data_IF_386734390499
#
_entry.id   IF_386734390499
#
_cell.length_a   1.000
_cell.length_b   1.000
_cell.length_c   1.000
_cell.angle_alpha   90.00
_cell.angle_beta   90.00
_cell.angle_gamma   90.00
#
_symmetry.space_group_name_H-M   'P 1'
#
loop_
_entity.id
_entity.type
_entity.pdbx_description
1 polymer ?
#
# COMPACT_ATOMS: atom_id res chain seq x y z
N UNK A 1 12.54 -7.39 29.91
CA UNK A 1 12.28 -6.52 28.55
C UNK A 1 12.11 -8.08 27.60
N UNK A 2 11.02 -8.36 26.98
CA UNK A 2 10.99 -9.33 26.44
C UNK A 2 10.95 -8.91 24.84
N UNK A 3 11.69 -9.99 24.13
CA UNK A 3 12.71 -9.66 23.15
C UNK A 3 12.11 -9.17 22.40
N UNK A 4 12.39 -8.94 21.22
CA UNK A 4 11.84 -8.08 19.89
C UNK A 4 10.81 -9.27 19.35
N UNK A 5 9.94 -9.34 19.17
CA UNK A 5 8.60 -10.56 18.83
C UNK A 5 9.68 -10.72 17.44
N UNK A 6 9.60 -12.09 16.90
CA UNK A 6 10.04 -12.53 15.54
C UNK A 6 8.89 -11.60 14.48
N UNK A 7 10.57 -11.22 13.70
CA UNK A 7 9.97 -10.46 12.41
C UNK A 7 9.55 -10.88 11.71
N UNK A 8 7.52 -10.81 11.37
CA UNK A 8 7.22 -11.37 9.99
C UNK A 8 7.35 -11.51 8.91
N UNK A 9 7.40 -12.88 8.26
CA UNK A 9 7.76 -13.83 7.41
C UNK A 9 6.69 -13.39 6.53
N UNK A 10 7.05 -12.91 4.80
CA UNK A 10 6.11 -12.67 3.90
C UNK A 10 5.54 -13.92 3.34
N UNK A 11 5.33 -15.24 3.76
CA UNK A 11 4.62 -16.26 3.28
C UNK A 11 3.63 -16.27 4.65
N UNK A 12 3.46 -16.08 6.09
CA UNK A 12 2.51 -16.12 6.71
C UNK A 12 1.65 -15.30 6.62
N UNK A 13 2.03 -13.45 6.12
CA UNK A 13 1.26 -12.05 5.79
C UNK A 13 0.68 -12.58 4.02
N UNK A 14 0.72 -13.40 3.48
CA UNK A 14 0.29 -13.88 2.63
C UNK A 14 -0.90 -15.12 2.12
N UNK A 15 -0.92 -15.78 3.36
CA UNK A 15 -1.56 -16.30 4.01
C UNK A 15 -3.34 -15.92 4.04
N UNK A 16 -2.73 -14.87 5.45
CA UNK A 16 -3.73 -14.53 5.93
C UNK A 16 -4.50 -12.82 5.23
N UNK A 17 -3.65 -12.86 4.18
CA UNK A 17 -4.64 -12.31 2.61
C UNK A 17 -5.13 -13.00 1.87
N UNK A 18 -4.77 -14.50 1.92
CA UNK A 18 -6.01 -15.28 1.19
C UNK A 18 -7.11 -15.40 2.38
N UNK A 19 -6.80 -15.48 3.21
CA UNK A 19 -7.96 -15.91 4.45
C UNK A 19 -9.14 -14.30 4.23
N UNK A 20 -8.52 -13.08 4.51
CA UNK A 20 -9.32 -12.03 4.22
C UNK A 20 -9.79 -12.31 3.05
N UNK A 21 -9.24 -12.52 1.57
CA UNK A 21 -10.09 -12.83 0.35
C UNK A 21 -11.05 -13.87 0.32
N UNK A 22 -11.28 -14.94 1.02
CA UNK A 22 -12.23 -16.35 1.16
C UNK A 22 -13.32 -15.68 1.40
N UNK A 23 -13.38 -14.47 2.94
CA UNK A 23 -14.98 -14.13 3.56
C UNK A 23 -15.54 -12.57 2.65
N UNK A 24 -15.05 -12.11 1.61
CA UNK A 24 -14.97 -10.67 1.08
C UNK A 24 -16.27 -11.45 -0.19
N UNK A 25 -16.97 -10.84 -0.33
CA UNK A 25 -17.77 -10.96 -2.03
C UNK A 25 -16.51 -10.62 -3.01
N UNK A 26 -16.49 -11.22 -4.27
CA UNK A 26 -15.44 -10.64 -5.23
C UNK A 26 -16.00 -9.45 -5.75
N UNK A 27 -16.76 -8.88 -5.61
CA UNK A 27 -16.97 -7.19 -5.97
C UNK A 27 -16.53 -6.51 -4.64
N UNK A 28 -16.18 -6.31 -3.54
CA UNK A 28 -15.98 -6.36 -2.24
C UNK A 28 -14.77 -5.09 -2.30
N UNK A 29 -14.74 -3.97 -2.65
CA UNK A 29 -13.72 -3.21 -2.77
C UNK A 29 -12.14 -3.38 -1.82
N UNK A 30 -12.37 -3.97 -0.76
CA UNK A 30 -11.14 -4.15 0.30
C UNK A 30 -10.57 -5.21 -0.48
N UNK A 31 -11.68 -6.70 -1.34
CA UNK A 31 -11.36 -7.38 -2.05
C UNK A 31 -10.66 -7.66 -3.29
N UNK A 32 -11.06 -6.66 -3.67
CA UNK A 32 -10.26 -5.97 -5.05
C UNK A 32 -8.89 -5.64 -5.02
N UNK A 33 -8.80 -4.57 -3.94
CA UNK A 33 -7.54 -4.26 -3.29
C UNK A 33 -6.18 -5.73 -3.30
N UNK A 34 -6.83 -6.17 -2.28
CA UNK A 34 -6.30 -7.46 -1.57
C UNK A 34 -5.89 -8.17 -3.01
N UNK A 35 -6.25 -9.02 -3.60
CA UNK A 35 -5.87 -9.98 -4.89
C UNK A 35 -4.73 -8.90 -5.56
N UNK A 36 -4.73 -7.72 -5.71
CA UNK A 36 -4.05 -6.56 -6.19
C UNK A 36 -2.25 -7.36 -5.70
N UNK A 37 -2.94 -6.36 -4.12
CA UNK A 37 -1.48 -6.60 -3.51
C UNK A 37 -0.94 -8.13 -2.86
N UNK A 38 -1.56 -9.52 -2.33
CA UNK A 38 -1.65 -10.16 -2.51
C UNK A 38 -0.34 -10.68 -3.38
N UNK A 39 -0.48 -10.46 -4.89
CA UNK A 39 0.26 -11.00 -6.13
C UNK A 39 1.65 -10.37 -5.91
N UNK A 40 1.83 -8.92 -5.71
CA UNK A 40 2.89 -8.01 -5.45
C UNK A 40 3.54 -9.11 -3.94
N UNK A 41 2.66 -9.50 -3.27
CA UNK A 41 3.35 -9.80 -1.94
C UNK A 41 4.09 -11.48 -2.50
N UNK A 42 3.36 -11.96 -2.94
CA UNK A 42 3.94 -13.10 -3.46
C UNK A 42 5.41 -13.02 -4.34
N UNK A 43 5.12 -12.46 -5.38
CA UNK A 43 6.25 -12.15 -6.22
C UNK A 43 8.06 -11.90 -5.36
N UNK A 44 6.97 -10.56 -4.54
CA UNK A 44 8.41 -10.59 -3.68
C UNK A 44 8.97 -11.51 -2.71
N UNK A 45 8.19 -12.95 -2.17
CA UNK A 45 8.59 -13.23 -1.40
C UNK A 45 9.42 -14.67 -2.20
N UNK A 46 8.99 -14.63 -3.38
CA UNK A 46 9.65 -15.61 -4.50
C UNK A 46 10.80 -14.96 -5.07
N UNK A 47 11.02 -13.83 -4.93
CA UNK A 47 11.93 -12.89 -5.21
C UNK A 47 13.24 -12.63 -4.74
N UNK A 48 12.19 -12.59 -3.10
CA UNK A 48 13.67 -12.64 -1.69
C UNK A 48 14.36 -14.18 -1.87
N UNK A 49 13.43 -15.34 -1.49
CA UNK A 49 13.58 -16.55 -1.61
C UNK A 49 14.84 -17.08 -2.69
N UNK A 50 14.47 -16.47 -4.18
CA UNK A 50 15.27 -16.79 -5.32
C UNK A 50 16.59 -15.93 -5.45
N UNK A 51 17.07 -14.90 -4.22
CA UNK A 51 18.36 -14.27 -3.98
C UNK A 51 18.61 -12.48 -4.88
N UNK A 52 16.97 -12.37 -5.53
CA UNK A 52 17.27 -11.40 -6.01
C UNK A 52 17.67 -9.92 -5.72
N UNK A 53 17.72 -9.85 -4.13
CA UNK A 53 17.75 -8.98 -3.45
C UNK A 53 19.56 -9.02 -2.99
N UNK A 54 20.10 -7.57 -2.87
CA UNK A 54 21.11 -7.76 -2.36
C UNK A 54 21.27 -8.38 -0.64
N UNK A 55 20.41 -7.79 0.17
CA UNK A 55 20.12 -7.59 1.19
C UNK A 55 18.61 -8.06 1.54
N UNK A 56 18.53 -9.58 1.71
CA UNK A 56 17.21 -10.17 1.76
C UNK A 56 16.77 -10.47 2.85
N UNK A 57 17.08 -9.85 4.21
CA UNK A 57 17.09 -9.92 5.28
C UNK A 57 16.14 -8.31 5.32
N UNK A 58 16.78 -7.33 4.54
CA UNK A 58 16.53 -6.13 4.37
C UNK A 58 14.97 -5.80 4.09
N UNK A 59 14.92 -6.57 2.65
CA UNK A 59 13.90 -6.57 1.79
C UNK A 59 12.76 -7.25 2.06
N UNK A 60 12.92 -8.45 3.56
CA UNK A 60 11.97 -9.64 3.80
C UNK A 60 11.31 -9.21 5.06
N UNK A 61 12.08 -7.91 5.70
CA UNK A 61 11.62 -7.20 6.86
C UNK A 61 10.62 -5.95 6.37
N UNK A 62 11.23 -5.62 5.19
CA UNK A 62 10.87 -4.25 4.99
C UNK A 62 8.91 -4.54 4.05
N UNK A 63 9.27 -5.73 2.93
CA UNK A 63 8.04 -6.23 3.00
C UNK A 63 6.90 -7.05 4.07
N UNK A 64 7.44 -7.55 5.10
CA UNK A 64 6.26 -8.08 5.70
C UNK A 64 6.10 -7.26 6.91
N UNK A 65 6.57 -6.03 7.11
CA UNK A 65 6.15 -5.00 8.02
C UNK A 65 5.25 -4.19 7.01
N UNK A 66 5.34 -3.89 5.81
CA UNK A 66 4.78 -3.01 4.71
C UNK A 66 3.16 -4.01 5.15
N UNK A 67 2.78 -5.31 4.69
CA UNK A 67 2.33 -6.13 4.85
C UNK A 67 1.49 -6.48 6.15
N UNK A 68 1.93 -6.06 7.26
CA UNK A 68 1.42 -6.09 8.40
C UNK A 68 0.58 -4.93 8.86
N UNK A 69 0.70 -3.97 8.31
CA UNK A 69 0.01 -2.70 8.57
C UNK A 69 -0.99 -2.52 7.37
N UNK A 70 -1.10 -3.05 6.34
CA UNK A 70 -2.29 -3.36 5.38
C UNK A 70 -3.41 -4.27 6.32
N UNK A 71 -2.66 -5.47 6.71
CA UNK A 71 -3.31 -6.62 7.37
C UNK A 71 -4.42 -6.14 8.46
N UNK A 72 -3.42 -4.83 9.53
CA UNK A 72 -4.01 -5.00 10.51
C UNK A 72 -5.17 -4.01 9.86
N UNK A 73 -5.38 -3.21 8.85
CA UNK A 73 -6.76 -2.65 8.55
C UNK A 73 -7.23 -3.45 8.00
N UNK A 74 -7.22 -4.50 6.98
CA UNK A 74 -7.84 -5.50 5.98
C UNK A 74 -8.82 -6.47 7.08
N UNK A 75 -7.89 -7.04 8.61
CA UNK A 75 -8.43 -8.06 9.43
C UNK A 75 -9.39 -7.46 10.72
N UNK A 76 -9.27 -5.88 10.29
CA UNK A 76 -10.25 -5.49 11.90
C UNK A 76 -11.66 -5.07 10.92
N UNK A 77 -11.64 -5.00 9.27
CA UNK A 77 -12.87 -5.22 8.72
C UNK A 77 -13.40 -3.66 8.84
N UNK A 78 -12.71 -2.48 9.29
CA UNK A 78 -13.32 -1.33 9.71
C UNK A 78 -14.12 -1.02 10.76
N UNK A 79 -13.90 -2.26 12.20
CA UNK A 79 -14.81 -2.51 13.11
C UNK A 79 -13.56 -1.63 14.13
N UNK A 80 -11.90 -1.42 14.00
CA UNK A 80 -11.03 -0.33 14.96
C UNK A 80 -12.28 0.97 14.96
N UNK A 81 -12.09 1.33 16.20
CA UNK A 81 -12.72 2.34 16.45
C UNK A 81 -12.57 3.75 15.82
N UNK A 82 -11.14 3.95 15.13
CA UNK A 82 -10.19 4.82 14.46
C UNK A 82 -9.69 4.27 13.74
N UNK A 83 -9.96 3.65 12.26
CA UNK A 83 -9.01 3.51 11.26
C UNK A 83 -8.51 4.79 10.42
N UNK A 84 -6.95 4.33 10.01
CA UNK A 84 -6.01 5.19 9.40
C UNK A 84 -7.13 6.23 8.56
N UNK A 85 -7.33 7.27 8.87
CA UNK A 85 -7.64 8.59 7.73
C UNK A 85 -7.58 8.10 5.91
N UNK A 86 -6.43 7.57 5.91
CA UNK A 86 -5.52 6.90 4.62
C UNK A 86 -6.70 5.79 3.87
N UNK A 87 -7.06 5.00 5.12
CA UNK A 87 -7.82 3.80 4.95
C UNK A 87 -9.09 3.63 4.84
N UNK A 88 -9.87 4.74 5.57
CA UNK A 88 -11.48 5.16 5.86
C UNK A 88 -12.17 5.06 4.38
N UNK A 89 -11.76 6.30 3.51
CA UNK A 89 -12.44 6.45 2.51
C UNK A 89 -13.14 5.11 1.31
N UNK A 90 -11.83 3.34 1.27
CA UNK A 90 -12.18 2.49 0.53
C UNK A 90 -12.86 1.38 1.50
N UNK A 91 -12.97 1.76 3.26
CA UNK A 91 -13.62 1.03 4.02
C UNK A 91 -15.36 1.28 3.75
N UNK A 92 -15.34 2.67 3.55
CA UNK A 92 -16.70 2.93 3.58
C UNK A 92 -17.13 2.60 2.72
N UNK A 93 -16.73 3.02 1.36
CA UNK A 93 -16.97 2.16 -0.31
C UNK A 93 -16.88 1.16 -0.54
N UNK A 94 -16.57 0.46 0.18
CA UNK A 94 -16.16 -1.12 -0.61
C UNK A 94 -17.50 -1.74 -0.88
N UNK A 95 -18.38 -1.93 -0.60
CA UNK A 95 -19.68 -1.85 -0.94
C UNK A 95 -20.37 -1.38 -2.20
N UNK A 96 -20.25 -0.45 -2.50
CA UNK A 96 -20.91 0.75 -3.39
C UNK A 96 -20.93 0.68 -4.76
N UNK A 97 -22.02 0.62 -5.25
CA UNK A 97 -22.42 0.23 -6.45
C UNK A 97 -22.09 1.18 -7.59
N UNK A 98 -21.81 2.18 -7.23
CA UNK A 98 -21.25 3.19 -8.08
C UNK A 98 -20.13 3.78 -8.25
N UNK A 99 -19.31 2.98 -7.58
CA UNK A 99 -17.88 2.54 -7.47
C UNK A 99 -17.31 1.23 -8.38
N UNK A 100 -16.35 1.74 -9.21
CA UNK A 100 -15.77 0.39 -10.14
C UNK A 100 -14.40 0.07 -9.35
N UNK A 101 -14.05 -1.26 -9.60
CA UNK A 101 -12.70 -2.40 -9.34
C UNK A 101 -11.60 -1.25 -9.45
N UNK A 102 -11.57 -1.01 -10.58
CA UNK A 102 -10.60 -0.23 -10.39
C UNK A 102 -10.27 1.13 -10.01
N UNK A 103 -11.53 1.79 -9.41
CA UNK A 103 -10.96 3.16 -8.30
C UNK A 103 -11.00 2.22 -7.15
N UNK A 104 -11.74 1.30 -6.43
CA UNK A 104 -11.06 0.63 -5.40
C UNK A 104 -9.76 0.14 -5.23
N UNK A 105 -8.96 -0.42 -6.53
CA UNK A 105 -7.28 -1.05 -6.36
C UNK A 105 -6.48 0.36 -6.00
N UNK A 106 -6.79 1.44 -7.20
CA UNK A 106 -6.32 2.65 -6.91
C UNK A 106 -6.29 3.48 -5.47
N UNK A 107 -7.72 4.18 -4.81
CA UNK A 107 -7.31 3.98 -3.75
C UNK A 107 -7.04 3.35 -2.33
N UNK A 108 -6.89 1.99 -2.81
CA UNK A 108 -6.02 1.01 -1.90
C UNK A 108 -4.38 1.26 -2.33
N UNK A 109 -4.17 0.96 -3.31
CA UNK A 109 -2.62 1.52 -3.25
C UNK A 109 -2.37 3.28 -3.08
N UNK A 110 -3.15 3.90 -3.34
CA UNK A 110 -3.13 5.31 -2.84
C UNK A 110 -3.39 5.12 -1.03
N UNK A 111 -3.58 4.59 -0.65
CA UNK A 111 -3.82 4.52 0.93
C UNK A 111 -2.29 3.82 1.27
N UNK A 112 -1.54 2.27 0.40
CA UNK A 112 -0.99 1.68 0.98
C UNK A 112 0.78 2.27 0.61
N UNK A 113 0.79 2.91 -0.77
CA UNK A 113 1.88 4.04 -0.92
C UNK A 113 1.87 4.81 -0.10
N UNK A 114 1.28 6.00 -0.18
CA UNK A 114 1.20 7.28 0.28
C UNK A 114 1.50 7.30 1.74
N UNK A 115 0.78 6.13 2.95
CA UNK A 115 0.64 6.29 4.30
C UNK A 115 1.14 5.01 4.76
N UNK A 116 1.28 4.07 4.33
CA UNK A 116 1.68 2.78 4.73
C UNK A 116 3.51 2.33 4.90
N UNK A 117 3.68 2.72 3.17
CA UNK A 117 4.95 2.78 2.91
C UNK A 117 6.03 3.41 3.43
N UNK A 118 5.63 5.20 4.23
CA UNK A 118 6.91 6.23 4.55
C UNK A 118 7.13 5.19 5.90
N UNK A 119 5.81 4.63 6.78
CA UNK A 119 5.96 4.04 8.08
C UNK A 119 6.59 2.42 8.42
N UNK A 120 6.31 1.83 6.83
CA UNK A 120 6.91 0.32 7.56
C UNK A 120 8.70 0.55 7.16
N UNK A 121 8.78 1.77 6.16
CA UNK A 121 10.27 2.09 5.92
C UNK A 121 10.94 2.53 7.58
N UNK A 122 10.60 3.18 8.24
CA UNK A 122 10.72 3.82 9.79
C UNK A 122 10.67 2.72 10.42
N UNK A 123 9.88 1.70 10.49
CA UNK A 123 9.72 0.55 11.34
C UNK A 123 10.70 -0.40 11.32
N UNK A 124 10.87 -0.34 9.83
CA UNK A 124 11.94 -1.38 9.66
C UNK A 124 13.50 -1.02 9.55
N UNK A 125 13.80 0.23 9.34
CA UNK A 125 14.82 1.10 9.85
C UNK A 125 15.45 0.78 11.64
N UNK A 126 13.96 0.61 12.17
CA UNK A 126 14.42 0.71 13.78
C UNK A 126 14.78 -0.81 14.37
N UNK A 127 14.06 -1.56 13.38
CA UNK A 127 14.34 -3.21 13.62
C UNK A 127 15.31 -3.81 13.15
N UNK A 128 15.79 -3.22 11.95
CA UNK A 128 17.34 -3.62 12.11
C UNK A 128 18.55 -3.00 11.90
N UNK A 129 18.13 -1.54 13.13
CA UNK A 129 19.12 -0.90 13.77
C UNK A 129 19.80 -0.05 12.56
N UNK A 130 19.39 0.24 11.41
CA UNK A 130 19.64 1.16 10.27
C UNK A 130 19.01 2.52 10.39
N UNK A 131 19.77 3.13 9.63
CA UNK A 131 18.92 4.61 8.79
C UNK A 131 18.26 4.02 7.02
N UNK A 132 17.83 5.14 6.52
CA UNK A 132 16.55 4.79 5.76
C UNK A 132 17.44 4.52 4.52
N UNK A 133 18.70 5.27 4.10
CA UNK A 133 19.81 5.41 3.15
C UNK A 133 20.11 3.67 2.99
N UNK A 134 20.48 2.94 4.37
CA UNK A 134 20.57 1.61 3.85
C UNK A 134 19.79 0.60 3.62
N UNK A 135 18.26 0.93 3.07
CA UNK A 135 17.38 0.15 2.77
C UNK A 135 16.91 0.89 1.17
N UNK A 136 17.50 1.66 0.81
CA UNK A 136 17.51 2.57 -0.23
C UNK A 136 17.21 1.93 -1.67
N UNK A 137 18.29 0.73 -1.86
CA UNK A 137 18.78 -0.40 -2.52
C UNK A 137 17.13 -1.45 -2.87
N UNK A 138 16.60 -1.75 -1.40
CA UNK A 138 15.82 -2.87 -1.50
C UNK A 138 14.36 -1.94 -1.68
N UNK A 139 14.17 -0.85 -1.24
CA UNK A 139 12.92 0.24 -1.83
C UNK A 139 12.92 0.62 -3.09
N UNK A 140 13.72 0.72 -3.51
CA UNK A 140 13.83 1.04 -5.32
C UNK A 140 13.18 -0.71 -6.16
N UNK A 141 14.25 -1.61 -5.58
CA UNK A 141 13.84 -3.09 -6.31
C UNK A 141 12.16 -4.05 -6.10
N UNK A 142 11.77 -3.01 -4.81
CA UNK A 142 10.45 -3.47 -4.54
C UNK A 142 9.29 -2.14 -5.43
N UNK A 143 10.05 -1.69 -5.71
CA UNK A 143 9.34 -0.32 -6.62
C UNK A 143 9.13 -0.75 -8.24
N UNK A 144 10.27 -1.50 -8.90
CA UNK A 144 10.25 -1.84 -10.05
C UNK A 144 9.13 -3.26 -9.47
N UNK A 145 8.85 -4.20 -8.48
CA UNK A 145 8.10 -5.18 -8.38
C UNK A 145 6.29 -4.17 -8.51
N UNK A 146 6.18 -3.13 -7.57
CA UNK A 146 4.95 -2.08 -7.78
C UNK A 146 4.44 -1.54 -9.02
N UNK A 147 5.43 -1.28 -10.24
CA UNK A 147 5.34 -0.86 -11.48
C UNK A 147 4.58 -2.14 -12.05
N UNK A 148 5.00 -3.49 -12.09
CA UNK A 148 4.23 -4.52 -12.79
C UNK A 148 3.14 -4.24 -12.30
N UNK A 149 2.26 -3.73 -10.86
CA UNK A 149 0.82 -3.93 -10.51
C UNK A 149 0.16 -2.42 -11.05
N UNK A 150 0.55 -1.65 -11.77
CA UNK A 150 -0.15 -0.40 -12.55
C UNK A 150 -0.15 -0.70 -14.21
N UNK A 151 0.79 -1.15 -14.24
CA UNK A 151 0.47 -2.11 -15.59
C UNK A 151 -0.21 -3.18 -16.18
N UNK A 152 -0.88 -4.11 -14.70
CA UNK A 152 -1.74 -5.38 -14.80
C UNK A 152 -2.94 -4.75 -13.96
N UNK A 153 -2.65 -3.69 -13.22
CA UNK A 153 -4.32 -3.02 -12.76
C UNK A 153 -5.12 -1.88 -13.95
N UNK A 154 -3.77 -1.49 -14.80
CA UNK A 154 -4.03 -0.95 -16.13
C UNK A 154 -4.41 -1.85 -17.75
N UNK A 155 -3.65 -3.09 -17.26
CA UNK A 155 -4.73 -3.80 -18.16
C UNK A 155 -5.95 -5.15 -17.48
N UNK A 156 -6.21 -5.30 -16.75
CA UNK A 156 -6.85 -6.61 -15.69
C UNK A 156 -8.06 -5.27 -15.68
N UNK A 157 -8.29 -4.28 -15.64
CA UNK A 157 -10.06 -3.51 -14.94
C UNK A 157 -9.66 -2.05 -16.22
N UNK A 158 -8.97 -2.34 -17.50
CA UNK A 158 -9.37 -1.81 -18.46
C UNK A 158 -9.34 -2.32 -19.81
N UNK A 159 -10.37 -3.21 -19.75
CA UNK A 159 -10.82 -4.18 -21.41
C UNK A 159 -11.28 -3.19 -22.03
N UNK A 160 -9.86 -2.68 -23.23
CA UNK A 160 -11.10 -2.48 -24.49
C UNK A 160 -9.96 -1.11 -24.96
N UNK A 161 -9.65 -1.39 -26.26
CA UNK A 161 -9.56 0.02 -27.35
C UNK A 161 -10.72 0.66 -27.87
N UNK A 162 -10.88 1.84 -27.09
CA UNK A 162 -11.78 2.52 -27.17
C UNK A 162 -10.94 4.16 -27.56
N UNK A 163 -10.19 4.88 -28.48
CA UNK A 163 -9.34 5.69 -28.47
C UNK A 163 -10.39 6.75 -28.44
N UNK A 164 -11.57 7.40 -28.58
CA UNK A 164 -12.62 8.26 -28.24
C UNK A 164 -12.56 8.11 -26.36
N UNK A 165 -12.52 7.27 -25.63
CA UNK A 165 -12.76 7.91 -23.90
C UNK A 165 -11.59 8.39 -23.72
N UNK A 166 -10.88 9.45 -24.63
CA UNK A 166 -9.98 10.11 -23.43
C UNK A 166 -10.77 11.40 -22.46
N UNK A 167 -11.89 11.44 -22.96
CA UNK A 167 -13.53 12.31 -21.80
C UNK A 167 -13.42 11.31 -20.74
N UNK A 168 -13.00 9.94 -20.83
CA UNK A 168 -13.90 9.49 -19.63
C UNK A 168 -13.23 10.01 -18.44
N UNK A 169 -13.96 9.84 -16.84
CA UNK A 169 -13.45 10.24 -15.85
C UNK A 169 -12.37 9.46 -15.22
N UNK A 170 -12.62 8.21 -15.68
CA UNK A 170 -11.35 6.95 -14.75
C UNK A 170 -10.01 7.30 -15.59
N UNK A 171 -10.16 7.43 -17.02
CA UNK A 171 -9.05 7.37 -17.69
C UNK A 171 -8.09 8.80 -17.60
N UNK A 172 -9.55 9.99 -17.38
CA UNK A 172 -8.13 11.21 -16.63
C UNK A 172 -7.22 10.62 -14.97
N UNK A 173 -8.57 10.19 -13.91
CA UNK A 173 -8.05 9.56 -12.69
C UNK A 173 -6.90 9.05 -12.79
N UNK A 174 -6.83 7.52 -13.63
CA UNK A 174 -5.60 7.12 -13.90
C UNK A 174 -4.29 8.05 -14.45
N UNK A 175 -4.87 8.48 -15.13
CA UNK A 175 -3.21 9.17 -15.76
C UNK A 175 -2.94 10.31 -14.89
N UNK A 176 -4.12 10.76 -14.00
CA UNK A 176 -3.42 11.80 -12.87
C UNK A 176 -2.99 11.30 -11.59
N UNK A 177 -2.64 9.69 -11.48
CA UNK A 177 -2.15 8.58 -10.17
C UNK A 177 -0.87 8.29 -10.81
N UNK A 178 0.12 8.84 -10.13
CA UNK A 178 1.29 8.25 -10.51
C UNK A 178 1.91 7.11 -9.63
N UNK A 179 2.11 5.71 -9.60
CA UNK A 179 2.73 5.34 -8.62
C UNK A 179 4.27 5.39 -8.05
N UNK A 180 5.27 6.39 -9.49
CA UNK A 180 6.56 6.56 -8.92
C UNK A 180 6.69 7.24 -8.25
N UNK A 181 6.01 8.64 -8.63
CA UNK A 181 5.79 9.93 -7.99
C UNK A 181 4.92 9.64 -6.42
N UNK A 182 3.99 9.05 -6.08
CA UNK A 182 3.35 8.47 -4.86
C UNK A 182 4.38 7.79 -3.86
N UNK A 183 5.79 6.92 -4.76
CA UNK A 183 6.75 6.33 -4.69
C UNK A 183 7.55 7.02 -3.71
N UNK A 184 8.29 8.10 -4.50
CA UNK A 184 9.05 9.37 -3.95
C UNK A 184 8.65 10.22 -3.15
N UNK A 185 7.45 10.42 -2.83
CA UNK A 185 6.23 10.74 -2.00
C UNK A 185 6.80 10.11 -0.71
N UNK A 186 6.54 8.84 -1.15
CA UNK A 186 6.60 8.26 0.15
C UNK A 186 8.03 7.89 0.92
N UNK A 187 8.78 7.75 0.07
CA UNK A 187 10.54 7.66 0.28
C UNK A 187 11.01 9.04 1.27
N UNK A 188 10.52 10.03 0.66
CA UNK A 188 10.72 11.39 1.11
C UNK A 188 10.10 11.71 2.76
N UNK A 189 8.91 11.23 2.30
CA UNK A 189 7.88 10.99 3.98
C UNK A 189 8.54 10.30 4.87
N UNK A 190 9.32 9.37 4.67
CA UNK A 190 10.41 8.28 5.15
C UNK A 190 11.32 9.30 6.20
N UNK A 191 12.27 9.80 5.17
CA UNK A 191 13.28 10.55 6.03
C UNK A 191 12.56 11.46 6.55
N UNK A 192 12.16 12.25 6.46
CA UNK A 192 11.56 13.08 7.39
C UNK A 192 10.80 12.73 8.95
N UNK A 193 10.19 11.67 8.75
CA UNK A 193 9.81 10.47 9.70
C UNK A 193 11.24 10.58 10.66
N UNK A 194 11.75 10.02 10.02
CA UNK A 194 13.20 9.33 10.51
C UNK A 194 14.13 10.51 11.10
N UNK A 195 14.14 11.25 10.88
CA UNK A 195 14.92 12.83 10.76
C UNK A 195 14.12 13.20 12.26
N UNK A 196 13.15 13.10 11.79
CA UNK A 196 11.96 13.51 13.33
C UNK A 196 12.00 12.89 14.60
N UNK A 197 12.67 11.82 14.53
CA UNK A 197 12.53 10.70 15.35
C UNK A 197 12.81 10.46 16.63
N UNK A 198 13.29 11.99 17.10
CA UNK A 198 13.75 12.54 18.86
C UNK A 198 12.58 13.25 18.85
N UNK A 199 12.29 13.41 18.12
CA UNK A 199 10.93 14.75 17.97
C UNK A 199 9.60 14.08 18.50
N UNK A 200 8.99 12.99 18.93
CA UNK A 200 7.85 12.29 18.88
C UNK A 200 6.53 13.31 18.32
N UNK A 201 6.51 14.30 19.39
CA UNK A 201 5.16 15.03 19.22
C UNK A 201 5.01 15.48 17.12
N UNK A 202 6.08 15.61 16.81
CA UNK A 202 6.18 17.01 15.66
C UNK A 202 6.13 14.98 14.89
N UNK A 203 6.94 14.49 14.46
CA UNK A 203 6.57 13.17 13.70
C UNK A 203 5.61 12.26 14.19
N UNK A 204 4.83 12.40 15.16
CA UNK A 204 2.94 12.58 14.99
C UNK A 204 2.30 13.38 14.57
N UNK A 205 2.54 14.56 14.24
CA UNK A 205 1.45 15.96 13.72
C UNK A 205 1.84 15.34 12.46
N UNK A 206 3.36 15.30 11.53
CA UNK A 206 3.65 14.82 10.49
C UNK A 206 3.09 13.48 10.00
N UNK A 207 2.68 12.75 10.89
CA UNK A 207 2.08 11.77 10.23
C UNK A 207 0.38 11.61 10.04
N UNK A 208 0.04 12.46 11.18
CA UNK A 208 -1.44 12.57 11.11
C UNK A 208 -2.01 13.08 9.97
N UNK A 209 -1.09 14.70 9.51
CA UNK A 209 -1.23 14.76 8.34
C UNK A 209 -0.85 14.74 7.10
N UNK A 210 -0.06 13.49 6.97
CA UNK A 210 0.59 12.62 5.43
C UNK A 210 -1.07 11.50 5.79
N UNK A 211 -0.93 11.17 6.89
CA UNK A 211 -2.71 10.27 6.86
C UNK A 211 -4.08 11.04 5.96
N UNK A 212 -4.16 12.14 6.85
CA UNK A 212 -5.11 13.02 6.33
C UNK A 212 -4.81 13.70 4.69
N UNK A 213 -4.29 13.84 3.83
CA UNK A 213 -3.91 13.91 2.84
C UNK A 213 -4.36 13.24 2.11
N UNK A 214 -3.86 11.88 2.52
CA UNK A 214 -3.98 10.77 1.79
C UNK A 214 -5.35 10.15 1.62
N UNK A 215 -6.02 10.41 2.81
CA UNK A 215 -7.38 9.74 3.16
C UNK A 215 -8.40 11.10 2.12
N UNK A 216 -7.77 12.62 1.75
CA UNK A 216 -8.51 13.17 0.72
C UNK A 216 -8.54 13.00 -0.67
N UNK A 217 -7.37 12.06 -1.05
CA UNK A 217 -7.20 12.01 -2.67
C UNK A 217 -8.15 10.20 -2.20
N UNK A 218 -7.90 9.79 -1.59
CA UNK A 218 -8.82 8.43 -1.85
C UNK A 218 -10.35 8.60 -1.83
N UNK A 219 -10.68 9.90 -1.06
CA UNK A 219 -12.04 10.48 -0.82
C UNK A 219 -12.38 10.79 -3.22
N UNK A 220 -11.51 11.39 -3.18
CA UNK A 220 -11.62 12.02 -4.63
C UNK A 220 -11.44 10.78 -5.53
N UNK A 221 -10.81 9.89 -5.34
CA UNK A 221 -10.52 8.85 -6.20
C UNK A 221 -11.71 7.27 -5.82
N UNK A 222 -12.06 7.64 -5.11
CA UNK A 222 -13.98 6.66 -4.80
C UNK A 222 -15.07 7.59 -5.50
N UNK A 223 -14.90 8.65 -5.79
CA UNK A 223 -16.29 9.44 -6.72
C UNK A 223 -17.06 8.27 -7.47
N UNK A 224 -18.43 8.04 -6.80
CA UNK A 224 -19.30 7.33 -8.02
C UNK A 224 -19.21 7.76 -9.35
N UNK A 225 -18.95 7.00 -10.11
CA UNK A 225 -19.31 7.68 -11.48
C UNK A 225 -20.05 6.93 -12.26
N UNK A 226 -21.50 6.94 -12.11
CA UNK A 226 -22.64 6.49 -12.81
C UNK A 226 -22.48 6.36 -14.55
#
# INVERSE_FOLDING_TARGET
>A
MPGPAPAPVLGSVAERMRACDARWPAADGMAVFNRVYLTVTEELARRVAGGHFPDRLAAGTLGAVFAERYLAVAESGGDAPRPPASWRPLLQYRGHPGVRPLQFALAGINAHIGYDLPLAVVDTCRALGCAPPALEDGFERVGDLLVLLEERVREDLMPGPDLLQVADPLTHLVGAWSLERAREGAWSAARLLWGMRELPGLAGEFAERLDAGVGLVGRCLLTPCR
#
